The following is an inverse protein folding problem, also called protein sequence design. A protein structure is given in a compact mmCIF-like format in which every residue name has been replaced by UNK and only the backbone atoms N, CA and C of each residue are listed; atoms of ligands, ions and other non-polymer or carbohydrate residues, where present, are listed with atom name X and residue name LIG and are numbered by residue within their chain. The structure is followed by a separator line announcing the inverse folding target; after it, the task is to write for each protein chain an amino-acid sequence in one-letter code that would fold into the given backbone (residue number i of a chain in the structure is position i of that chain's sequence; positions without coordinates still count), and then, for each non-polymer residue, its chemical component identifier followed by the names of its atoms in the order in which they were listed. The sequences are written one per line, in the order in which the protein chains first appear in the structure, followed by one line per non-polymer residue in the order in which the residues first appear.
data_IF_244101681709
#
_entry.id   IF_244101681709
#
_cell.length_a   1.000
_cell.length_b   1.000
_cell.length_c   1.000
_cell.angle_alpha   90.00
_cell.angle_beta   90.00
_cell.angle_gamma   90.00
#
_symmetry.space_group_name_H-M   'P 1'
#
loop_
_entity.id
_entity.type
_entity.pdbx_description
1 polymer ?
#
# COMPACT_ATOMS: atom_id res chain seq x y z
N UNK A 1 25.71 25.33 -44.26
CA UNK A 1 24.99 25.96 -43.11
C UNK A 1 24.36 24.87 -42.17
N UNK A 2 25.59 25.11 -41.39
CA UNK A 2 25.71 24.44 -39.54
C UNK A 2 24.82 24.59 -38.78
N UNK A 3 23.68 23.88 -38.75
CA UNK A 3 22.95 23.95 -38.17
C UNK A 3 23.02 23.62 -36.44
N UNK A 4 23.06 24.28 -35.61
CA UNK A 4 23.71 24.68 -34.28
C UNK A 4 22.75 23.66 -33.68
N UNK A 5 23.35 22.25 -33.23
CA UNK A 5 22.71 21.79 -32.01
C UNK A 5 22.72 22.41 -30.69
N UNK A 6 21.52 22.88 -30.45
CA UNK A 6 21.49 23.71 -29.00
C UNK A 6 20.72 22.33 -28.51
N UNK A 7 21.49 22.05 -26.84
CA UNK A 7 20.80 21.31 -26.25
C UNK A 7 20.00 21.57 -25.46
N UNK A 8 17.89 21.05 -25.88
CA UNK A 8 17.61 21.83 -25.20
C UNK A 8 17.43 21.42 -23.56
N UNK A 9 17.18 22.54 -22.57
CA UNK A 9 16.80 22.59 -21.21
C UNK A 9 16.15 21.65 -20.70
N UNK A 10 14.98 21.32 -21.40
CA UNK A 10 13.85 20.57 -21.10
C UNK A 10 13.28 19.53 -21.37
N UNK A 11 14.91 18.48 -21.94
CA UNK A 11 14.87 17.30 -22.30
C UNK A 11 16.27 16.67 -21.02
N UNK A 12 16.30 17.24 -20.26
CA UNK A 12 17.49 17.13 -19.25
C UNK A 12 16.73 15.42 -18.41
N UNK A 13 17.75 14.36 -18.69
CA UNK A 13 17.09 13.51 -17.73
C UNK A 13 17.27 13.12 -16.10
N UNK A 14 17.56 14.92 -15.45
CA UNK A 14 17.57 14.20 -14.03
C UNK A 14 16.12 14.74 -13.54
N UNK A 15 14.71 14.58 -14.16
CA UNK A 15 13.93 15.21 -14.09
C UNK A 15 12.84 13.53 -14.24
N UNK A 16 13.04 12.41 -14.81
CA UNK A 16 12.74 11.05 -14.61
C UNK A 16 13.58 10.15 -13.88
N UNK A 17 14.76 10.77 -13.32
CA UNK A 17 15.00 9.81 -11.98
C UNK A 17 13.97 9.81 -11.00
N UNK A 18 13.58 8.40 -10.30
CA UNK A 18 12.83 8.24 -9.40
C UNK A 18 13.50 8.40 -8.24
N UNK A 19 13.62 10.17 -7.32
CA UNK A 19 14.24 10.18 -6.46
C UNK A 19 14.62 8.73 -5.22
N UNK A 20 15.29 8.23 -5.41
CA UNK A 20 15.66 7.23 -4.12
C UNK A 20 15.96 7.69 -3.07
N UNK A 21 15.03 8.16 -2.59
CA UNK A 21 14.62 8.36 -1.59
C UNK A 21 14.71 7.07 -0.76
N UNK A 22 15.20 6.61 0.77
CA UNK A 22 14.73 5.34 1.31
C UNK A 22 13.70 6.19 1.99
N UNK A 23 13.18 6.98 1.91
CA UNK A 23 11.75 7.12 2.83
C UNK A 23 10.81 6.35 2.16
N UNK A 24 10.12 6.41 1.07
CA UNK A 24 8.91 5.65 0.61
C UNK A 24 9.14 4.17 0.60
N UNK A 25 10.12 3.19 1.91
CA UNK A 25 10.29 1.81 1.69
C UNK A 25 8.98 1.50 2.55
N UNK A 26 7.41 2.04 2.49
CA UNK A 26 6.52 1.06 2.69
C UNK A 26 6.00 1.38 1.93
N UNK A 27 5.04 -0.08 1.52
CA UNK A 27 4.26 -0.07 0.21
C UNK A 27 2.68 0.94 1.07
N UNK A 28 2.48 1.68 0.33
CA UNK A 28 1.24 2.80 0.23
C UNK A 28 0.45 1.59 0.97
N UNK A 29 -0.07 1.84 2.21
CA UNK A 29 -1.02 1.04 2.60
C UNK A 29 -2.50 1.72 2.55
N UNK A 30 -2.99 0.99 1.91
CA UNK A 30 -4.73 1.61 1.46
C UNK A 30 -5.33 1.16 2.18
N UNK A 31 -6.56 1.89 3.01
CA UNK A 31 -7.43 1.46 4.03
C UNK A 31 -8.15 0.48 3.11
N UNK A 32 -8.52 -0.78 3.34
CA UNK A 32 -9.52 -1.86 2.83
C UNK A 32 -10.35 -2.28 3.74
N UNK A 33 -11.69 -1.80 2.95
CA UNK A 33 -12.53 -2.46 4.13
C UNK A 33 -12.99 -3.73 4.71
N UNK A 34 -12.82 -4.69 4.55
CA UNK A 34 -13.07 -6.14 5.49
C UNK A 34 -14.31 -6.38 6.10
N UNK A 35 -15.22 -6.93 5.83
CA UNK A 35 -16.44 -7.89 6.07
C UNK A 35 -16.74 -9.33 6.09
N UNK A 36 -15.91 -9.93 7.31
CA UNK A 36 -16.24 -11.32 8.09
C UNK A 36 -17.42 -11.65 8.34
N UNK A 37 -18.07 -12.77 7.43
CA UNK A 37 -19.05 -13.02 7.79
C UNK A 37 -19.37 -14.41 8.01
N UNK A 38 -20.14 -15.11 9.34
CA UNK A 38 -19.90 -16.13 9.86
C UNK A 38 -20.30 -16.98 11.19
N UNK A 39 -19.73 -17.86 11.31
CA UNK A 39 -19.88 -18.06 12.93
C UNK A 39 -19.02 -17.62 13.96
N UNK A 40 -19.34 -17.15 15.37
CA UNK A 40 -18.22 -16.30 16.04
C UNK A 40 -16.89 -17.05 16.24
N UNK A 41 -17.16 -18.38 16.02
CA UNK A 41 -15.70 -19.00 16.24
C UNK A 41 -14.62 -19.37 14.98
N UNK A 42 -15.81 -18.90 13.67
CA UNK A 42 -15.12 -18.29 12.04
C UNK A 42 -14.12 -17.79 12.13
N UNK A 43 -15.11 -16.68 12.61
CA UNK A 43 -14.45 -15.21 12.55
C UNK A 43 -13.25 -14.96 13.73
N UNK A 44 -13.62 -15.51 14.60
CA UNK A 44 -12.35 -15.53 15.15
C UNK A 44 -10.78 -16.35 15.02
N UNK A 45 -10.98 -17.18 14.45
CA UNK A 45 -10.18 -18.11 13.93
C UNK A 45 -9.33 -17.03 12.72
N UNK A 46 -10.58 -16.73 11.78
CA UNK A 46 -9.90 -15.81 10.46
C UNK A 46 -8.78 -14.82 11.19
N UNK A 47 -9.50 -14.03 12.36
CA UNK A 47 -9.14 -12.90 12.72
C UNK A 47 -7.49 -12.88 13.03
N UNK A 48 -7.42 -13.80 13.53
CA UNK A 48 -6.02 -14.78 14.40
C UNK A 48 -5.22 -14.49 13.33
N UNK A 49 -5.73 -15.75 11.79
CA UNK A 49 -4.84 -16.15 10.89
C UNK A 49 -4.35 -15.20 9.87
N UNK A 50 -5.72 -13.86 9.85
CA UNK A 50 -4.84 -12.86 9.09
C UNK A 50 -3.75 -11.64 10.00
N UNK A 51 -4.16 -11.70 11.19
CA UNK A 51 -2.87 -11.09 11.76
C UNK A 51 -1.25 -12.14 11.95
N UNK A 52 -1.52 -13.02 12.05
CA UNK A 52 -0.51 -13.89 12.35
C UNK A 52 0.37 -14.01 10.75
N UNK A 53 -0.27 -13.96 9.84
CA UNK A 53 0.00 -12.95 8.01
C UNK A 53 0.68 -12.11 7.98
N UNK A 54 0.38 -10.81 8.68
CA UNK A 54 0.57 -9.66 8.81
C UNK A 54 -0.72 -8.78 7.93
N UNK A 55 -1.59 -9.33 7.63
CA UNK A 55 -2.49 -8.91 6.83
C UNK A 55 -3.60 -8.23 7.42
N UNK A 56 -3.90 -8.22 8.81
CA UNK A 56 -4.58 -6.79 9.22
C UNK A 56 -4.17 -7.55 11.29
N UNK A 57 -4.30 -6.31 11.66
CA UNK A 57 -3.98 -6.43 13.05
C UNK A 57 -5.16 -6.53 14.40
N UNK A 58 -5.35 -7.28 15.33
CA UNK A 58 -6.56 -7.67 15.94
C UNK A 58 -7.32 -6.14 16.21
N UNK A 59 -6.25 -5.34 16.62
CA UNK A 59 -7.23 -3.90 17.24
C UNK A 59 -8.10 -3.08 15.97
N UNK A 60 -7.65 -3.47 14.74
CA UNK A 60 -8.11 -2.83 13.62
C UNK A 60 -9.61 -3.08 13.37
N UNK A 61 -9.88 -4.36 13.87
CA UNK A 61 -11.27 -5.17 13.97
C UNK A 61 -12.56 -4.42 14.62
N UNK A 62 -13.61 -4.01 13.94
CA UNK A 62 -14.72 -3.17 15.24
C UNK A 62 -15.21 -4.56 15.73
N UNK A 63 -16.12 -4.51 16.66
CA UNK A 63 -17.11 -5.42 17.28
C UNK A 63 -17.88 -6.37 16.72
N UNK A 64 -17.80 -7.34 17.31
CA UNK A 64 -18.83 -8.64 16.46
C UNK A 64 -20.29 -7.92 16.49
N UNK A 65 -21.09 -7.88 15.83
CA UNK A 65 -22.33 -7.35 15.65
C UNK A 65 -22.63 -8.62 16.17
N UNK A 66 -24.34 -8.67 16.70
CA UNK A 66 -25.02 -9.77 16.98
C UNK A 66 -25.67 -10.11 15.55
N UNK A 67 -26.11 -11.35 15.97
CA UNK A 67 -26.57 -12.06 14.61
C UNK A 67 -28.42 -12.68 14.96
#
# INVERSE_FOLDING_TARGET
MDSEFRPNPETNPEDITPSNNPQESFPKKYPVQHILKGSRKAIINTMHTLHVVGYAEIVEWTPLQPT
#
